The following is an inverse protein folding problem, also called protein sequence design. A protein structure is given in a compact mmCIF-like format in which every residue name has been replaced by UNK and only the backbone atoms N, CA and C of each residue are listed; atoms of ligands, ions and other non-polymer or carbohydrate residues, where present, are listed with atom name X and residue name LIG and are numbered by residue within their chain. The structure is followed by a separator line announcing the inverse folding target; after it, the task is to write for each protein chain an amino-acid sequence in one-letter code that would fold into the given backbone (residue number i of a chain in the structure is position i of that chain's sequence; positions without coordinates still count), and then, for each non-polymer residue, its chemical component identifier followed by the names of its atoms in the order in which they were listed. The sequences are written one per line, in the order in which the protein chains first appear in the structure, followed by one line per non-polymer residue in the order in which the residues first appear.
data_IF_989859558455
#
_entry.id   IF_989859558455
#
_cell.length_a   1.000
_cell.length_b   1.000
_cell.length_c   1.000
_cell.angle_alpha   90.00
_cell.angle_beta   90.00
_cell.angle_gamma   90.00
#
_symmetry.space_group_name_H-M   'P 1'
#
loop_
_entity.id
_entity.type
_entity.pdbx_description
1 polymer ?
#
# COMPACT_ATOMS: atom_id res chain seq x y z
N UNK A 1 -28.61 -4.04 -23.38
CA UNK A 1 -27.05 -3.61 -23.38
C UNK A 1 -27.22 -3.02 -21.58
N UNK A 2 -26.92 -3.95 -20.67
CA UNK A 2 -26.89 -2.97 -19.55
C UNK A 2 -25.15 -2.37 -19.11
N UNK A 3 -25.35 -0.98 -19.26
CA UNK A 3 -24.18 -0.16 -19.57
C UNK A 3 -23.58 -0.68 -17.80
N UNK A 4 -22.48 -1.68 -17.82
CA UNK A 4 -21.92 -1.93 -16.44
C UNK A 4 -21.28 -0.48 -16.30
N UNK A 5 -21.67 -0.05 -14.97
CA UNK A 5 -20.79 1.11 -14.72
C UNK A 5 -19.35 0.70 -13.98
N UNK A 6 -18.29 1.35 -14.49
CA UNK A 6 -16.72 1.52 -14.41
C UNK A 6 -17.22 0.88 -12.80
N UNK A 7 -15.91 0.15 -12.35
CA UNK A 7 -15.93 -0.16 -10.78
C UNK A 7 -15.38 1.11 -10.63
N UNK A 8 -15.88 2.41 -9.73
CA UNK A 8 -14.95 3.27 -8.87
C UNK A 8 -12.80 2.80 -8.75
N UNK A 9 -13.04 1.79 -8.25
CA UNK A 9 -11.76 1.55 -7.74
C UNK A 9 -10.54 0.66 -8.91
N UNK A 10 -11.02 0.86 -9.84
CA UNK A 10 -9.48 1.39 -11.41
C UNK A 10 -9.16 2.54 -11.64
N UNK A 11 -10.05 3.18 -11.25
CA UNK A 11 -9.51 4.71 -11.21
C UNK A 11 -8.51 5.33 -9.82
N UNK A 12 -8.21 4.67 -9.17
CA UNK A 12 -7.50 4.59 -7.67
C UNK A 12 -6.29 4.27 -7.59
N UNK A 13 -6.51 3.33 -8.38
CA UNK A 13 -4.76 2.79 -8.88
C UNK A 13 -4.72 3.24 -10.41
N UNK A 14 -4.96 3.55 -10.82
CA UNK A 14 -4.45 4.56 -12.06
C UNK A 14 -4.32 6.42 -11.66
N UNK A 15 -4.44 6.65 -10.89
CA UNK A 15 -4.05 8.13 -10.31
C UNK A 15 -2.44 8.07 -10.80
N UNK A 16 -2.27 9.71 -10.63
CA UNK A 16 -1.27 10.40 -11.08
C UNK A 16 0.12 10.45 -9.66
N UNK A 17 1.61 10.48 -10.49
CA UNK A 17 2.68 10.50 -9.19
C UNK A 17 2.06 11.27 -7.93
N UNK A 18 1.16 12.49 -7.93
CA UNK A 18 0.75 13.08 -6.85
C UNK A 18 0.38 11.99 -6.13
N UNK A 19 -1.10 11.61 -6.39
CA UNK A 19 -1.96 10.56 -5.54
C UNK A 19 -0.87 8.76 -5.37
N UNK A 20 -0.02 8.59 -5.91
CA UNK A 20 0.63 8.03 -5.27
C UNK A 20 1.51 7.87 -4.27
N UNK A 21 1.76 9.12 -4.29
CA UNK A 21 2.82 9.61 -2.77
C UNK A 21 1.89 9.97 -1.78
N UNK A 22 0.65 10.31 -2.05
CA UNK A 22 -0.17 10.89 -0.88
C UNK A 22 -0.97 9.71 -0.72
N UNK A 23 -0.82 8.45 -0.90
CA UNK A 23 -1.41 7.04 -0.49
C UNK A 23 -0.50 6.87 0.69
N UNK A 24 0.69 7.24 0.61
CA UNK A 24 2.14 6.58 1.59
C UNK A 24 1.76 7.63 2.50
N UNK A 25 2.29 9.06 2.08
CA UNK A 25 2.73 10.12 3.36
C UNK A 25 1.72 10.43 4.19
N UNK A 26 0.31 10.33 3.89
CA UNK A 26 -0.83 10.72 4.56
C UNK A 26 -1.10 9.45 6.11
N UNK A 27 -0.23 8.54 5.66
CA UNK A 27 0.22 7.49 6.77
C UNK A 27 0.98 7.35 8.24
N UNK A 28 1.12 8.50 7.95
CA UNK A 28 2.44 8.63 9.36
C UNK A 28 1.70 9.76 9.95
N UNK A 29 1.48 9.03 10.86
CA UNK A 29 0.40 9.78 12.18
C UNK A 29 0.40 11.47 12.38
N UNK A 30 2.13 11.57 12.89
CA UNK A 30 2.54 12.60 13.43
C UNK A 30 3.40 13.87 12.54
N UNK A 31 2.74 13.67 11.53
CA UNK A 31 2.87 14.68 9.96
C UNK A 31 2.20 15.25 9.68
N UNK A 32 2.45 16.26 9.08
CA UNK A 32 1.41 17.11 7.87
C UNK A 32 2.36 16.92 6.47
N UNK A 33 0.80 16.96 5.85
CA UNK A 33 1.37 16.75 4.14
C UNK A 33 0.49 18.29 3.49
N UNK A 34 2.21 18.54 3.05
CA UNK A 34 1.81 19.78 2.03
C UNK A 34 1.48 19.55 0.55
N UNK A 35 0.80 19.97 -0.40
CA UNK A 35 0.23 19.93 -1.59
C UNK A 35 0.76 21.38 -2.07
N UNK A 36 1.74 21.63 -2.81
CA UNK A 36 2.39 22.40 -3.49
C UNK A 36 2.03 22.51 -4.89
N UNK A 37 0.82 23.37 -4.94
CA UNK A 37 0.37 23.65 -5.83
C UNK A 37 -1.19 23.92 -5.58
N UNK A 38 -1.98 23.87 -6.77
CA UNK A 38 -3.41 24.51 -6.81
C UNK A 38 -4.20 23.75 -6.12
N UNK A 39 -5.27 24.38 -5.34
CA UNK A 39 -5.99 23.41 -4.38
C UNK A 39 -7.22 22.53 -4.78
N UNK A 40 -7.53 22.50 -6.68
CA UNK A 40 -7.54 21.50 -7.22
C UNK A 40 -7.32 20.03 -7.07
N UNK A 41 -5.96 20.07 -6.69
CA UNK A 41 -5.16 18.61 -6.74
C UNK A 41 -5.14 18.38 -5.31
N UNK A 42 -5.13 18.69 -4.15
CA UNK A 42 -4.94 18.35 -2.66
C UNK A 42 -6.84 17.87 -3.14
N UNK A 43 -7.54 18.65 -3.30
CA UNK A 43 -9.59 18.26 -2.80
C UNK A 43 -9.50 17.26 -3.63
N UNK A 44 -9.39 17.15 -4.82
CA UNK A 44 -9.33 15.61 -5.65
C UNK A 44 -9.03 14.25 -4.42
N UNK A 45 -7.31 15.00 -4.12
CA UNK A 45 -6.87 13.53 -3.64
C UNK A 45 -7.51 13.55 -2.49
N UNK A 46 -7.59 14.47 -1.19
CA UNK A 46 -8.90 14.18 -0.34
C UNK A 46 -9.70 13.21 -0.15
N UNK A 47 -10.77 14.08 -1.07
CA UNK A 47 -11.94 13.38 -1.70
C UNK A 47 -11.84 11.56 -1.58
N UNK A 48 -10.93 11.03 -2.51
CA UNK A 48 -10.45 9.87 -2.98
C UNK A 48 -9.84 9.06 -1.36
N UNK A 49 -8.94 9.70 -0.73
CA UNK A 49 -8.75 9.01 0.35
C UNK A 49 -9.30 8.53 1.20
N UNK A 50 -10.34 9.83 1.57
CA UNK A 50 -11.39 9.76 2.34
C UNK A 50 -12.67 9.10 2.12
N UNK A 51 -13.14 8.98 0.87
CA UNK A 51 -13.93 7.45 0.46
C UNK A 51 -13.60 6.47 0.61
N UNK A 52 -12.01 5.99 -0.02
CA UNK A 52 -11.19 4.71 0.30
C UNK A 52 -11.28 4.51 2.06
N UNK A 53 -11.25 5.26 2.66
CA UNK A 53 -11.38 5.06 4.18
C UNK A 53 -12.69 4.77 4.86
N UNK A 54 -13.41 5.58 4.23
CA UNK A 54 -14.91 5.20 4.72
C UNK A 54 -15.27 3.22 4.20
N UNK A 55 -15.36 3.36 2.74
CA UNK A 55 -15.02 2.02 2.12
C UNK A 55 -14.42 0.60 3.33
N UNK A 56 -13.16 1.17 3.89
CA UNK A 56 -12.92 0.26 4.51
C UNK A 56 -13.61 0.50 6.72
N UNK A 57 -14.22 1.23 6.69
CA UNK A 57 -14.72 1.34 7.59
C UNK A 57 -13.89 2.16 8.84
N UNK A 58 -13.01 2.79 8.50
CA UNK A 58 -12.01 3.93 8.85
C UNK A 58 -12.64 5.12 8.75
N UNK A 59 -13.03 6.22 9.25
CA UNK A 59 -13.15 7.66 9.78
C UNK A 59 -11.83 8.66 9.90
N UNK A 60 -10.76 8.29 8.67
CA UNK A 60 -9.45 8.91 8.98
C UNK A 60 -9.36 10.18 8.02
N UNK A 61 -9.28 10.93 8.85
CA UNK A 61 -9.22 12.64 7.57
C UNK A 61 -7.42 12.63 7.44
N UNK A 62 -6.85 12.60 6.60
CA UNK A 62 -5.72 12.83 6.29
C UNK A 62 -5.50 14.56 6.74
N UNK A 63 -4.36 14.64 7.33
CA UNK A 63 -3.90 15.95 7.41
C UNK A 63 -3.28 16.72 6.36
N UNK A 64 -3.82 17.15 5.85
CA UNK A 64 -3.41 17.60 3.80
C UNK A 64 -3.51 19.10 4.03
N UNK A 65 -2.65 19.51 3.64
CA UNK A 65 -2.89 21.39 3.22
C UNK A 65 -2.39 21.40 2.29
N UNK A 66 -3.18 22.37 1.15
CA UNK A 66 -2.47 22.75 0.00
C UNK A 66 -1.93 24.28 -0.11
N UNK A 67 -1.03 24.39 -0.72
CA UNK A 67 -0.66 25.93 -0.58
C UNK A 67 -1.62 26.95 -1.67
N UNK A 68 -2.10 26.40 -2.10
CA UNK A 68 -3.83 27.00 -2.90
C UNK A 68 -2.54 28.13 -3.90
N UNK A 69 -1.95 27.95 -4.46
CA UNK A 69 -1.59 28.49 -5.69
C UNK A 69 -2.27 29.87 -6.67
N UNK A 70 -2.08 30.69 -6.49
CA UNK A 70 -2.90 31.82 -7.22
C UNK A 70 -2.24 31.66 -8.39
N UNK A 71 -3.35 32.60 -9.56
CA UNK A 71 -2.72 32.55 -11.17
C UNK A 71 -1.26 33.95 -10.97
N UNK A 72 -1.48 34.66 -9.95
CA UNK A 72 0.19 35.48 -10.21
C UNK A 72 1.18 34.30 -9.36
N UNK A 73 1.15 33.27 -8.56
CA UNK A 73 1.73 32.36 -7.85
C UNK A 73 2.87 31.99 -9.20
N UNK A 74 1.95 31.63 -9.86
CA UNK A 74 1.87 30.70 -11.38
C UNK A 74 2.70 31.24 -12.08
N UNK A 75 2.62 32.71 -12.46
CA UNK A 75 3.17 33.33 -12.92
C UNK A 75 4.72 33.99 -12.67
N UNK A 76 4.42 33.98 -11.54
CA UNK A 76 5.82 34.89 -10.77
C UNK A 76 6.59 33.93 -9.89
N UNK A 77 6.42 32.65 -9.87
CA UNK A 77 6.82 31.60 -8.86
C UNK A 77 5.97 31.47 -7.35
N UNK A 78 5.71 30.40 -7.29
CA UNK A 78 4.91 30.11 -6.24
C UNK A 78 5.82 29.61 -4.12
N UNK A 79 7.03 30.11 -4.93
CA UNK A 79 8.03 29.15 -3.44
C UNK A 79 7.72 30.74 -2.23
N UNK A 80 7.26 31.90 -2.43
CA UNK A 80 6.83 32.40 -1.39
C UNK A 80 5.54 32.14 -0.38
N UNK A 81 4.69 31.44 -1.70
CA UNK A 81 3.59 30.25 -0.97
C UNK A 81 3.71 29.22 -0.24
N UNK A 82 4.70 28.85 -0.51
CA UNK A 82 5.37 27.21 0.14
C UNK A 82 5.62 27.65 1.20
N UNK A 83 7.00 28.98 1.20
CA UNK A 83 7.35 29.46 2.52
C UNK A 83 5.98 29.74 3.69
N UNK A 84 5.16 30.22 3.46
CA UNK A 84 4.09 30.76 3.96
C UNK A 84 3.25 29.88 4.62
N UNK A 85 3.51 28.97 4.05
CA UNK A 85 2.41 27.44 4.32
C UNK A 85 2.95 26.95 5.43
N UNK A 86 4.35 26.78 5.21
CA UNK A 86 5.38 25.55 5.80
C UNK A 86 5.30 26.38 7.36
N UNK A 87 5.54 27.56 7.72
CA UNK A 87 5.68 28.36 8.48
C UNK A 87 4.76 28.29 9.47
N UNK A 88 2.98 28.78 8.70
CA UNK A 88 2.08 28.38 9.31
C UNK A 88 1.93 26.79 9.82
N UNK A 89 2.39 25.94 9.20
CA UNK A 89 2.70 24.38 9.46
C UNK A 89 3.40 24.07 10.87
N UNK A 90 4.44 24.69 10.57
CA UNK A 90 5.66 24.23 11.92
C UNK A 90 5.33 24.99 12.94
N UNK A 91 4.08 26.22 13.59
CA UNK A 91 3.60 26.49 14.73
C UNK A 91 3.06 25.21 14.89
N UNK A 92 1.90 24.38 13.89
CA UNK A 92 1.54 23.35 15.05
C UNK A 92 2.00 22.20 15.68
N UNK A 93 2.25 21.62 16.72
CA UNK A 93 3.14 20.39 17.11
C UNK A 93 2.87 19.04 16.25
N UNK A 94 3.79 19.52 14.82
CA UNK A 94 4.00 18.21 14.33
C UNK A 94 5.64 17.78 14.32
N UNK A 95 5.81 16.59 14.06
CA UNK A 95 7.05 15.61 14.44
C UNK A 95 8.10 15.82 12.94
N UNK A 96 6.99 16.27 11.56
CA UNK A 96 7.37 16.77 10.33
C UNK A 96 6.71 16.93 9.53
N UNK A 97 6.90 17.36 8.25
CA UNK A 97 6.20 18.12 6.92
C UNK A 97 6.27 17.55 5.60
N UNK A 98 5.41 16.72 5.20
CA UNK A 98 6.05 16.32 3.74
C UNK A 98 5.50 17.29 2.75
N UNK A 99 6.19 17.50 1.60
CA UNK A 99 5.98 18.33 0.82
C UNK A 99 5.77 17.91 -0.68
N UNK A 100 4.68 17.83 -1.32
CA UNK A 100 4.79 17.36 -2.98
C UNK A 100 4.66 18.44 -3.43
N UNK A 101 5.02 18.59 -4.35
CA UNK A 101 5.21 19.34 -5.88
C UNK A 101 3.84 18.86 -6.84
N UNK A 102 3.06 19.74 -7.73
CA UNK A 102 2.37 19.38 -8.09
C UNK A 102 2.91 19.42 -9.59
N UNK A 103 1.83 18.95 -10.80
CA UNK A 103 3.01 19.28 -11.77
C UNK A 103 2.97 20.77 -12.90
N UNK A 104 2.14 21.56 -11.77
CA UNK A 104 2.32 23.22 -12.05
C UNK A 104 3.23 23.84 -11.64
N UNK A 105 4.63 23.03 -10.73
CA UNK A 105 5.33 23.40 -9.67
C UNK A 105 6.55 23.63 -10.79
N UNK A 106 6.72 22.29 -10.95
CA UNK A 106 7.80 21.59 -11.78
C UNK A 106 8.01 22.06 -13.34
N UNK A 107 6.71 22.58 -13.71
CA UNK A 107 6.81 23.44 -15.06
C UNK A 107 6.74 25.03 -15.20
N UNK A 108 6.58 25.63 -13.78
CA UNK A 108 7.03 26.64 -13.74
C UNK A 108 8.45 26.96 -12.89
N UNK A 109 8.71 25.93 -12.58
CA UNK A 109 10.71 25.84 -12.48
C UNK A 109 10.57 26.13 -10.79
N UNK A 110 9.72 25.92 -10.08
CA UNK A 110 9.96 26.35 -8.49
C UNK A 110 10.82 25.68 -7.74
N UNK A 111 12.02 25.90 -6.77
CA UNK A 111 12.97 25.19 -6.37
C UNK A 111 12.67 24.98 -4.60
N UNK A 112 11.50 23.78 -4.76
CA UNK A 112 10.77 23.10 -3.79
C UNK A 112 11.66 22.67 -2.73
N UNK A 113 12.63 22.06 -3.28
CA UNK A 113 14.06 21.56 -2.44
C UNK A 113 14.57 22.45 -1.58
N UNK A 114 15.22 23.47 -2.83
CA UNK A 114 15.80 24.44 -1.77
C UNK A 114 14.86 25.63 -0.78
N UNK A 115 14.11 25.28 -1.00
CA UNK A 115 12.77 26.07 0.26
C UNK A 115 12.41 25.20 1.55
N UNK A 116 12.26 24.38 1.21
CA UNK A 116 12.23 22.95 2.62
C UNK A 116 13.69 23.05 3.30
N UNK A 117 14.83 23.49 2.30
CA UNK A 117 16.18 22.87 3.31
C UNK A 117 16.54 24.37 3.99
N UNK A 118 15.80 25.79 3.74
CA UNK A 118 15.90 27.15 4.23
C UNK A 118 14.94 26.44 5.94
N UNK A 119 14.23 25.95 5.87
CA UNK A 119 13.03 26.06 6.59
C UNK A 119 13.66 24.88 8.15
N UNK A 120 14.12 25.18 8.97
CA UNK A 120 14.52 24.57 10.35
C UNK A 120 13.85 23.67 11.73
N UNK A 121 12.65 24.32 11.81
CA UNK A 121 12.05 24.35 12.66
C UNK A 121 11.67 22.98 13.50
N UNK A 122 11.12 22.52 12.12
CA UNK A 122 10.74 20.81 12.14
C UNK A 122 11.42 20.17 10.84
N UNK A 123 11.36 18.75 10.73
CA UNK A 123 12.30 18.41 9.95
C UNK A 123 10.99 18.72 8.00
N UNK A 124 11.81 19.01 6.84
CA UNK A 124 10.84 19.22 6.04
C UNK A 124 11.18 18.34 4.58
N UNK A 125 10.59 17.00 4.25
CA UNK A 125 10.76 16.02 3.93
C UNK A 125 10.14 16.76 2.21
N UNK A 126 10.88 17.04 1.37
CA UNK A 126 10.25 17.23 -0.25
C UNK A 126 9.95 15.95 -0.70
N UNK A 127 9.08 15.33 -1.68
CA UNK A 127 8.62 14.50 -2.50
C UNK A 127 8.61 14.72 -3.79
N UNK A 128 9.34 14.09 -4.91
CA UNK A 128 9.14 14.71 -6.21
C UNK A 128 8.06 14.28 -6.66
N UNK A 129 6.78 14.53 -6.93
CA UNK A 129 5.62 14.20 -7.83
C UNK A 129 4.92 14.50 -8.95
N UNK A 130 6.55 14.84 -10.02
CA UNK A 130 5.85 15.46 -11.51
C UNK A 130 5.39 14.17 -11.90
N UNK A 131 3.79 14.46 -12.62
CA UNK A 131 3.50 13.73 -13.23
C UNK A 131 3.71 13.68 -14.93
N UNK A 132 4.01 15.07 -15.48
CA UNK A 132 3.63 15.51 -16.59
C UNK A 132 4.75 14.76 -17.39
N UNK A 133 5.73 14.53 -17.23
CA UNK A 133 6.62 13.95 -18.25
C UNK A 133 6.37 12.11 -17.75
N UNK A 134 5.62 11.36 -17.60
CA UNK A 134 5.00 10.23 -17.75
C UNK A 134 5.29 9.27 -16.34
N UNK A 135 5.44 10.42 -15.79
CA UNK A 135 5.17 9.64 -13.78
C UNK A 135 3.70 9.41 -13.54
N UNK A 136 3.80 8.11 -13.03
CA UNK A 136 2.73 7.25 -12.55
C UNK A 136 2.42 7.10 -11.18
N UNK A 137 1.03 6.29 -10.80
CA UNK A 137 0.94 6.16 -9.28
C UNK A 137 2.21 5.41 -8.52
N UNK A 138 2.69 4.43 -9.14
CA UNK A 138 3.45 3.21 -8.58
C UNK A 138 5.09 4.27 -8.44
N UNK A 139 5.02 5.20 -9.70
CA UNK A 139 6.68 6.52 -8.97
C UNK A 139 6.80 6.94 -7.92
N UNK A 140 4.89 7.97 -7.84
CA UNK A 140 4.56 8.60 -6.87
C UNK A 140 5.22 7.26 -5.41
N UNK A 141 4.77 6.53 -5.42
CA UNK A 141 4.46 5.60 -4.18
C UNK A 141 6.03 5.34 -4.05
N UNK A 142 7.16 4.95 -4.90
CA UNK A 142 8.24 4.63 -4.60
C UNK A 142 9.11 5.58 -4.24
N UNK A 143 8.52 6.80 -4.98
CA UNK A 143 9.31 8.23 -4.60
C UNK A 143 9.45 8.80 -2.61
N UNK A 144 8.12 8.67 -2.61
CA UNK A 144 7.43 8.82 -0.97
C UNK A 144 7.99 8.10 -0.36
N UNK A 145 8.28 6.81 -0.43
CA UNK A 145 9.16 5.18 0.28
C UNK A 145 9.73 5.90 0.45
N UNK A 146 11.09 6.36 -0.03
CA UNK A 146 12.51 6.42 -0.80
C UNK A 146 13.14 8.20 -0.09
N UNK A 147 12.23 8.65 -0.08
CA UNK A 147 12.48 10.40 0.52
C UNK A 147 11.79 10.06 1.83
N UNK A 148 11.10 9.30 2.82
CA UNK A 148 11.23 9.26 3.67
C UNK A 148 12.22 8.31 4.76
N UNK A 149 12.43 7.01 3.72
CA UNK A 149 13.93 5.74 4.27
C UNK A 149 15.22 7.29 4.11
N UNK A 150 15.20 7.77 3.40
CA UNK A 150 16.51 8.33 3.41
C UNK A 150 16.70 9.34 4.89
N UNK A 151 15.75 9.86 5.61
CA UNK A 151 15.78 9.78 6.96
C UNK A 151 15.70 9.06 7.68
N UNK A 152 15.82 8.04 7.56
CA UNK A 152 16.72 7.01 8.51
C UNK A 152 18.15 6.73 8.44
N UNK A 153 18.96 6.50 9.72
CA UNK A 153 20.02 6.22 9.96
C UNK A 153 20.63 4.23 10.13
N UNK A 154 21.72 4.16 9.21
CA UNK A 154 21.82 2.43 9.62
C UNK A 154 22.01 2.17 11.22
N UNK A 155 21.34 0.91 11.82
CA UNK A 155 21.25 0.94 13.23
C UNK A 155 21.73 -1.26 12.63
N UNK A 156 21.62 -1.28 14.73
CA UNK A 156 21.91 -2.78 14.50
C UNK A 156 20.99 -3.17 14.09
N UNK A 157 21.36 -4.73 13.70
CA UNK A 157 20.03 -5.64 13.22
C UNK A 157 19.58 -6.48 14.56
N UNK A 158 18.37 -6.67 14.08
CA UNK A 158 17.79 -7.62 14.62
C UNK A 158 16.97 -8.61 14.05
N UNK A 159 16.87 -10.21 14.84
CA UNK A 159 15.94 -11.22 14.27
C UNK A 159 14.13 -10.30 14.02
N UNK A 160 13.87 -9.30 12.85
CA UNK A 160 12.92 -9.23 12.87
C UNK A 160 12.48 -8.47 10.90
N UNK A 161 11.64 -8.63 10.89
CA UNK A 161 11.05 -7.89 9.58
C UNK A 161 10.25 -6.85 9.52
N UNK A 162 10.81 -5.81 8.15
CA UNK A 162 9.54 -4.90 8.03
C UNK A 162 8.89 -5.41 6.65
N UNK A 163 7.52 -4.54 7.01
CA UNK A 163 6.51 -4.94 5.81
C UNK A 163 6.42 -3.29 4.91
N UNK A 164 7.12 -3.59 4.02
CA UNK A 164 7.27 -2.38 3.14
C UNK A 164 6.50 -2.19 1.82
N UNK A 165 5.14 -1.18 1.82
CA UNK A 165 4.38 -0.43 0.72
C UNK A 165 3.06 -0.34 0.70
N UNK A 166 2.73 -0.57 2.12
CA UNK A 166 1.08 -0.46 2.02
C UNK A 166 0.90 0.81 1.43
N UNK A 167 -0.57 1.43 0.91
CA UNK A 167 -1.26 2.66 0.87
C UNK A 167 -2.66 2.55 1.27
N UNK A 168 -2.87 3.67 1.40
CA UNK A 168 -3.94 3.80 2.17
C UNK A 168 -5.32 3.99 1.38
N UNK A 169 -4.83 3.92 0.08
CA UNK A 169 -5.80 3.77 -0.82
C UNK A 169 -6.45 2.07 -1.18
N UNK A 170 -6.06 0.90 -0.80
CA UNK A 170 -6.06 -0.35 -0.79
C UNK A 170 -6.47 -0.67 0.20
N UNK A 171 -7.72 -2.04 -0.07
CA UNK A 171 -8.57 -2.73 0.51
C UNK A 171 -8.19 -3.67 1.67
N UNK A 172 -8.99 -3.96 2.65
CA UNK A 172 -8.49 -5.28 3.65
C UNK A 172 -6.98 -4.91 4.05
N UNK A 173 -6.30 -3.82 4.20
CA UNK A 173 -4.87 -3.83 4.35
C UNK A 173 -4.44 -4.11 5.92
N UNK A 174 -5.75 -3.92 7.04
CA UNK A 174 -5.16 -4.26 8.27
C UNK A 174 -5.62 -6.03 8.66
N UNK A 175 -6.55 -6.35 7.65
CA UNK A 175 -6.93 -7.50 7.89
C UNK A 175 -5.51 -8.80 7.24
N UNK A 176 -5.27 -7.74 5.92
CA UNK A 176 -3.82 -9.18 5.16
C UNK A 176 -2.73 -8.83 6.31
N UNK A 177 -2.26 -7.77 6.86
CA UNK A 177 -1.35 -7.61 7.64
C UNK A 177 -1.05 -8.58 9.11
N UNK A 178 -2.69 -8.76 9.36
CA UNK A 178 -2.97 -9.54 10.44
C UNK A 178 -2.41 -10.89 10.14
N UNK A 179 -3.49 -11.24 9.14
CA UNK A 179 -2.53 -12.40 8.84
C UNK A 179 -1.16 -12.76 8.29
N UNK A 180 -0.19 -11.67 7.68
CA UNK A 180 0.88 -11.91 7.55
C UNK A 180 1.49 -11.90 9.09
N UNK A 181 0.83 -11.00 9.67
CA UNK A 181 1.58 -11.52 10.78
C UNK A 181 1.26 -12.57 11.73
N UNK A 182 0.38 -13.10 11.38
CA UNK A 182 -0.11 -14.44 11.50
C UNK A 182 1.52 -15.70 11.32
N UNK A 183 1.46 -15.80 10.26
CA UNK A 183 2.29 -16.28 9.31
C UNK A 183 3.49 -15.99 9.71
N UNK A 184 3.83 -15.16 10.32
CA UNK A 184 5.34 -14.67 10.60
C UNK A 184 5.54 -15.31 12.34
N UNK A 185 4.46 -14.90 12.61
CA UNK A 185 4.10 -15.94 14.20
C UNK A 185 4.83 -17.19 14.31
N UNK A 186 4.01 -17.94 13.27
CA UNK A 186 4.25 -19.61 13.11
C UNK A 186 5.30 -19.43 13.07
N UNK A 187 6.43 -19.11 12.64
CA UNK A 187 7.89 -18.86 12.39
C UNK A 187 8.64 -18.42 13.48
N UNK A 188 7.83 -17.60 14.50
CA UNK A 188 8.59 -17.19 15.38
C UNK A 188 9.37 -15.74 15.13
N UNK A 189 8.78 -14.85 14.51
CA UNK A 189 9.53 -13.88 13.57
C UNK A 189 8.73 -12.55 13.88
N UNK A 190 9.33 -11.51 14.55
CA UNK A 190 8.41 -10.28 14.84
C UNK A 190 8.45 -9.40 13.82
N UNK A 191 7.50 -8.98 13.73
CA UNK A 191 7.31 -7.73 12.75
C UNK A 191 8.33 -6.33 13.29
N UNK A 192 9.15 -5.34 12.75
CA UNK A 192 9.99 -4.85 13.20
C UNK A 192 9.25 -2.88 12.88
N UNK A 193 8.86 -2.94 11.61
CA UNK A 193 8.21 -1.97 11.44
C UNK A 193 7.32 -2.08 10.11
N UNK A 194 6.23 -1.63 10.10
CA UNK A 194 5.06 -1.89 9.43
C UNK A 194 5.21 -0.21 8.52
N UNK A 195 5.96 -0.45 7.29
CA UNK A 195 6.44 0.95 6.89
C UNK A 195 5.68 1.36 5.83
N UNK A 196 4.82 2.44 5.86
CA UNK A 196 4.87 3.78 6.65
C UNK A 196 3.27 3.67 7.50
N UNK A 197 2.61 2.35 7.52
CA UNK A 197 1.23 2.33 7.83
C UNK A 197 1.37 2.42 9.20
N UNK A 198 0.83 3.02 10.19
CA UNK A 198 0.70 2.98 11.44
C UNK A 198 1.83 3.15 12.46
N UNK A 199 2.82 4.15 11.80
CA UNK A 199 3.79 4.64 12.44
C UNK A 199 4.05 6.37 12.57
N UNK A 200 4.88 6.51 13.60
CA UNK A 200 5.18 7.87 13.24
C UNK A 200 6.48 8.23 12.65
N UNK A 201 6.81 9.13 13.00
CA UNK A 201 8.53 9.97 11.82
C UNK A 201 9.29 9.34 12.75
N UNK A 202 9.62 9.21 14.21
CA UNK A 202 10.52 8.32 14.70
C UNK A 202 10.54 7.50 14.77
N UNK A 203 9.52 6.34 14.30
CA UNK A 203 9.52 5.09 14.03
C UNK A 203 10.43 4.83 12.62
N UNK A 204 10.55 5.69 11.92
CA UNK A 204 11.33 5.40 10.79
C UNK A 204 12.49 5.42 11.08
N UNK A 205 13.78 5.64 11.86
CA UNK A 205 14.83 5.59 12.56
C UNK A 205 15.28 4.26 12.72
N UNK A 206 14.15 2.82 13.19
CA UNK A 206 14.27 1.49 13.14
C UNK A 206 14.14 0.86 11.72
N UNK A 207 14.18 1.55 10.59
CA UNK A 207 14.02 0.96 9.14
C UNK A 207 15.12 0.28 8.95
N UNK A 208 16.52 0.57 9.65
CA UNK A 208 17.38 0.22 9.44
C UNK A 208 17.47 -1.70 10.42
N UNK A 209 16.93 -1.77 11.22
CA UNK A 209 17.11 -2.34 12.26
C UNK A 209 16.56 -3.85 11.41
N UNK A 210 15.76 -4.03 11.00
CA UNK A 210 15.78 -5.31 10.48
C UNK A 210 16.55 -6.10 9.47
N UNK A 211 16.43 -7.35 9.60
CA UNK A 211 16.93 -8.63 8.69
C UNK A 211 16.60 -8.85 7.63
N UNK A 212 15.37 -8.86 7.25
CA UNK A 212 14.81 -8.85 6.41
C UNK A 212 13.24 -7.86 6.16
N UNK A 213 13.25 -7.12 4.59
CA UNK A 213 12.47 -6.35 3.83
C UNK A 213 11.29 -7.39 3.38
N UNK A 214 9.71 -7.46 3.65
CA UNK A 214 9.11 -8.14 3.01
C UNK A 214 8.30 -7.31 2.16
N UNK A 215 8.27 -7.08 1.14
CA UNK A 215 7.52 -6.11 -0.02
C UNK A 215 6.28 -6.88 -0.32
N UNK A 216 4.88 -5.93 -0.37
CA UNK A 216 3.73 -6.34 -0.76
C UNK A 216 3.73 -6.62 -2.55
N UNK A 217 4.23 -5.82 -3.38
CA UNK A 217 4.55 -6.20 -4.68
C UNK A 217 5.54 -6.14 -5.65
N UNK A 218 6.24 -6.62 -6.47
CA UNK A 218 7.41 -6.31 -7.47
C UNK A 218 7.91 -4.91 -7.89
N UNK A 219 6.39 -4.17 -7.83
CA UNK A 219 6.58 -2.60 -8.16
C UNK A 219 7.62 -1.75 -7.10
N UNK A 220 7.35 -2.74 -6.43
CA UNK A 220 8.26 -1.95 -5.28
C UNK A 220 10.13 -2.81 -4.93
N UNK A 221 10.24 -3.06 -6.12
CA UNK A 221 11.95 -3.65 -5.82
C UNK A 221 12.92 -2.85 -6.47
N UNK A 222 12.72 -1.53 -6.45
CA UNK A 222 13.30 -0.38 -7.07
C UNK A 222 13.38 -0.08 -5.35
N UNK A 223 12.38 0.08 -4.86
CA UNK A 223 12.52 0.24 -2.94
C UNK A 223 13.41 -0.61 -2.45
N UNK A 224 13.28 -1.82 -2.97
CA UNK A 224 14.06 -3.00 -2.07
C UNK A 224 15.50 -2.96 -2.07
N UNK A 225 15.93 -2.50 -3.84
CA UNK A 225 17.29 -2.33 -3.93
C UNK A 225 17.70 -0.97 -3.37
N UNK A 226 17.25 0.01 -2.99
CA UNK A 226 18.00 1.33 -2.25
C UNK A 226 17.84 0.54 -0.71
N UNK A 227 16.88 0.45 -0.25
CA UNK A 227 16.89 -0.31 1.17
C UNK A 227 17.95 -1.20 1.55
N UNK A 228 18.38 -2.20 0.53
CA UNK A 228 19.33 -2.85 0.57
C UNK A 228 20.63 -2.39 0.71
N UNK A 229 20.78 -1.31 -0.30
CA UNK A 229 21.86 -0.58 -0.82
C UNK A 229 22.12 0.52 0.63
N UNK A 230 21.40 1.11 1.03
CA UNK A 230 21.21 1.99 2.17
C UNK A 230 21.69 1.17 3.58
N UNK A 231 20.65 0.09 3.66
CA UNK A 231 21.42 -0.63 5.21
C UNK A 231 21.47 -1.95 5.24
N UNK A 232 22.06 -2.52 3.70
CA UNK A 232 22.66 -3.67 4.18
C UNK A 232 21.06 -4.99 4.14
N UNK A 233 20.04 -4.71 4.02
CA UNK A 233 18.94 -5.17 4.57
C UNK A 233 18.07 -5.90 2.87
N UNK A 234 18.54 -7.14 2.97
CA UNK A 234 18.01 -8.20 1.78
C UNK A 234 16.29 -7.63 1.83
N UNK A 235 15.59 -8.09 0.83
CA UNK A 235 14.47 -8.26 0.28
C UNK A 235 13.62 -9.29 -0.10
N UNK A 236 12.61 -9.60 -0.04
CA UNK A 236 11.70 -10.85 -0.80
C UNK A 236 10.24 -9.71 -1.40
N UNK A 237 10.26 -10.45 -2.67
CA UNK A 237 8.94 -9.48 -3.17
C UNK A 237 7.56 -10.60 -3.66
N UNK A 238 8.01 -12.28 -2.59
CA UNK A 238 6.67 -13.30 -2.68
C UNK A 238 5.65 -12.84 -1.17
N UNK A 239 4.96 -11.73 -1.25
CA UNK A 239 3.97 -11.73 -0.53
C UNK A 239 2.44 -12.69 -0.77
N UNK A 240 2.55 -12.92 0.56
CA UNK A 240 1.42 -14.80 0.73
C UNK A 240 0.48 -14.74 0.05
N UNK A 241 0.25 -14.60 -1.20
CA UNK A 241 -1.03 -14.30 -2.29
C UNK A 241 -1.36 -16.00 -2.57
N UNK A 242 -2.79 -15.95 -2.42
CA UNK A 242 -3.31 -17.11 -2.52
C UNK A 242 -2.70 -18.12 -1.79
N UNK A 243 -3.61 -19.95 -2.23
CA UNK A 243 -2.67 -20.90 -1.56
C UNK A 243 -0.88 -21.34 -1.74
N UNK A 244 -0.79 -21.47 -2.84
CA UNK A 244 0.59 -21.82 -2.96
C UNK A 244 1.59 -20.31 -2.55
N UNK A 245 0.98 -19.73 -2.61
CA UNK A 245 1.94 -17.85 -2.26
C UNK A 245 1.95 -18.11 -0.55
N UNK A 246 0.87 -18.41 -0.31
CA UNK A 246 1.43 -18.36 0.95
C UNK A 246 2.00 -19.20 2.09
N UNK A 247 2.62 -20.83 1.03
CA UNK A 247 3.86 -21.58 1.61
C UNK A 247 4.78 -21.22 1.37
N UNK A 248 4.95 -20.55 -0.50
CA UNK A 248 6.00 -20.05 -0.71
C UNK A 248 7.19 -19.28 0.09
N UNK A 249 5.80 -18.12 0.67
CA UNK A 249 6.65 -17.05 1.56
C UNK A 249 6.82 -17.49 2.88
N UNK A 250 6.16 -18.54 3.82
CA UNK A 250 6.73 -19.75 4.61
C UNK A 250 8.38 -19.91 4.03
N UNK A 251 8.13 -20.73 3.42
CA UNK A 251 9.95 -21.52 3.13
C UNK A 251 10.52 -19.81 2.70
N UNK A 252 10.31 -19.23 1.89
CA UNK A 252 11.24 -18.01 1.83
C UNK A 252 11.59 -17.36 2.84
N UNK A 253 10.71 -16.85 3.37
CA UNK A 253 11.34 -16.42 5.50
C UNK A 253 11.97 -17.40 5.85
N UNK A 254 11.69 -18.36 6.61
CA UNK A 254 12.38 -19.44 6.91
C UNK A 254 13.59 -19.31 6.48
N UNK A 255 14.09 -19.66 5.05
CA UNK A 255 15.34 -19.70 4.42
C UNK A 255 16.56 -18.18 4.50
N UNK A 256 15.54 -17.49 4.93
CA UNK A 256 16.76 -16.09 5.57
C UNK A 256 17.31 -16.29 6.37
N UNK A 257 16.07 -16.39 7.19
CA UNK A 257 16.45 -16.69 8.70
C UNK A 257 17.28 -18.20 9.44
N UNK A 258 17.25 -18.47 8.39
CA UNK A 258 17.72 -19.81 9.00
C UNK A 258 16.70 -21.19 9.80
N UNK A 259 15.65 -20.58 10.00
CA UNK A 259 14.44 -21.10 11.03
C UNK A 259 13.69 -22.54 10.17
N UNK A 260 13.28 -23.94 11.16
CA UNK A 260 12.75 -24.60 9.98
C UNK A 260 10.91 -24.21 10.37
N UNK A 261 10.55 -24.51 9.06
CA UNK A 261 9.28 -23.75 8.55
C UNK A 261 8.48 -25.14 8.20
N UNK A 262 9.00 -26.11 8.62
CA UNK A 262 8.17 -27.89 8.05
C UNK A 262 6.88 -27.54 8.67
N UNK A 263 6.91 -27.39 10.30
CA UNK A 263 5.73 -27.36 10.71
C UNK A 263 4.65 -26.36 10.48
N UNK A 264 4.99 -25.18 10.34
CA UNK A 264 4.40 -24.08 10.26
C UNK A 264 3.63 -24.42 8.80
N UNK A 265 4.49 -24.65 7.60
CA UNK A 265 4.05 -25.44 6.39
C UNK A 265 3.05 -26.81 6.47
N UNK A 266 3.36 -27.39 7.39
CA UNK A 266 2.17 -28.38 7.80
C UNK A 266 0.89 -27.81 8.36
N UNK A 267 0.90 -27.18 8.86
CA UNK A 267 -0.29 -26.79 10.09
C UNK A 267 -1.24 -25.97 8.75
N UNK A 268 -0.25 -24.88 8.08
CA UNK A 268 -1.39 -24.06 7.29
C UNK A 268 -1.59 -25.01 6.10
N UNK A 269 -0.93 -25.85 5.88
CA UNK A 269 -1.82 -26.67 4.47
C UNK A 269 -3.12 -27.55 4.95
N UNK A 270 -3.34 -27.40 6.14
CA UNK A 270 -4.09 -28.62 6.95
C UNK A 270 -5.34 -28.06 7.17
N UNK A 271 -5.18 -26.30 7.67
CA UNK A 271 -5.95 -25.03 7.66
C UNK A 271 -6.22 -24.90 6.36
N UNK A 272 -5.63 -24.63 4.96
CA UNK A 272 -6.17 -24.47 3.91
C UNK A 272 -7.06 -25.56 3.49
N UNK A 273 -6.92 -27.00 3.74
CA UNK A 273 -7.93 -27.91 3.26
C UNK A 273 -8.97 -27.81 4.28
N UNK A 274 -8.87 -27.64 6.09
CA UNK A 274 -10.01 -27.52 5.96
C UNK A 274 -10.95 -26.21 5.83
N UNK A 275 -10.48 -24.79 5.29
CA UNK A 275 -11.01 -24.27 4.80
C UNK A 275 -11.65 -24.55 3.62
N UNK A 276 -11.44 -25.10 2.38
CA UNK A 276 -11.64 -25.81 0.86
C UNK A 276 -12.92 -26.89 1.30
N UNK A 277 -12.62 -27.38 2.46
CA UNK A 277 -13.91 -28.42 2.63
C UNK A 277 -14.99 -27.88 3.66
N UNK A 278 -15.00 -26.31 4.45
CA UNK A 278 -16.29 -26.08 5.09
C UNK A 278 -17.06 -25.33 4.13
N UNK A 279 -16.86 -25.43 2.31
CA UNK A 279 -17.39 -24.70 1.52
C UNK A 279 -17.92 -25.69 0.42
N UNK A 280 -17.70 -27.20 0.94
CA UNK A 280 -17.83 -27.99 0.27
C UNK A 280 -19.63 -28.10 -0.77
N UNK A 281 -20.59 -27.60 -0.08
CA UNK A 281 -22.06 -27.64 -0.38
C UNK A 281 -21.87 -26.50 -1.51
N UNK A 282 -21.01 -25.96 -2.13
CA UNK A 282 -21.01 -25.06 -3.10
C UNK A 282 -20.79 -26.30 -4.44
N UNK A 283 -20.67 -27.28 -4.22
CA UNK A 283 -20.12 -28.61 -4.83
C UNK A 283 -21.18 -28.20 -6.06
N UNK A 284 -21.26 -28.05 -7.51
CA UNK A 284 -22.31 -28.51 -8.47
C UNK A 284 -22.85 -27.22 -9.13
N UNK A 285 -22.53 -25.77 -8.40
CA UNK A 285 -22.63 -24.75 -8.85
C UNK A 285 -21.40 -24.22 -9.54
N UNK A 286 -21.81 -24.38 -10.92
CA UNK A 286 -21.16 -23.47 -11.54
C UNK A 286 -21.16 -21.67 -11.76
N UNK A 287 -19.84 -20.98 -11.80
CA UNK A 287 -19.45 -19.78 -11.16
C UNK A 287 -18.94 -18.91 -12.60
N UNK A 288 -19.69 -17.61 -12.23
CA UNK A 288 -18.99 -16.94 -13.05
C UNK A 288 -17.99 -15.45 -12.49
N UNK A 289 -17.24 -14.82 -12.80
CA UNK A 289 -16.75 -14.16 -12.30
C UNK A 289 -17.41 -12.44 -13.05
N UNK A 290 -18.02 -11.35 -11.81
CA UNK A 290 -17.75 -10.22 -12.39
C UNK A 290 -16.40 -9.53 -12.99
N UNK A 291 -15.95 -9.85 -14.31
CA UNK A 291 -14.46 -8.99 -14.74
C UNK A 291 -14.55 -7.47 -14.50
N UNK A 292 -14.03 -6.94 -13.67
CA UNK A 292 -14.24 -5.48 -13.31
C UNK A 292 -13.04 -5.34 -13.10
N UNK A 293 -12.22 -5.07 -14.02
CA UNK A 293 -10.79 -4.70 -14.07
C UNK A 293 -9.66 -5.08 -12.90
N UNK A 294 -10.14 -5.84 -12.30
CA UNK A 294 -9.71 -6.20 -10.97
C UNK A 294 -7.67 -6.53 -11.22
N UNK A 295 -7.65 -6.79 -10.65
CA UNK A 295 -5.82 -6.95 -10.14
C UNK A 295 -5.60 -8.72 -10.96
N UNK A 296 -4.82 -8.52 -11.52
CA UNK A 296 -4.70 -9.81 -12.22
C UNK A 296 -4.71 -11.02 -10.86
N UNK A 297 -3.52 -10.62 -10.15
CA UNK A 297 -3.43 -11.93 -9.01
C UNK A 297 -4.59 -12.08 -8.23
N UNK A 298 -5.74 -11.39 -8.19
CA UNK A 298 -7.05 -11.94 -7.35
C UNK A 298 -7.95 -12.36 -8.55
N UNK A 299 -7.73 -12.55 -9.84
CA UNK A 299 -8.88 -13.47 -10.81
C UNK A 299 -7.80 -14.77 -10.47
N UNK A 300 -6.46 -14.62 -11.06
CA UNK A 300 -5.52 -15.89 -10.59
C UNK A 300 -5.94 -16.85 -9.22
N UNK A 301 -5.52 -16.57 -8.62
CA UNK A 301 -6.04 -16.68 -7.00
C UNK A 301 -7.53 -17.49 -7.31
N UNK A 302 -8.72 -16.68 -7.86
CA UNK A 302 -9.59 -17.23 -7.76
C UNK A 302 -10.23 -18.29 -8.70
N UNK A 303 -9.57 -18.34 -9.40
CA UNK A 303 -9.63 -19.30 -10.26
C UNK A 303 -9.00 -20.36 -9.94
N UNK A 304 -7.84 -20.47 -9.53
CA UNK A 304 -6.70 -21.28 -8.67
C UNK A 304 -7.74 -21.57 -7.48
N UNK A 305 -8.43 -21.50 -6.65
CA UNK A 305 -9.52 -21.69 -5.73
C UNK A 305 -10.74 -22.57 -5.97
N UNK A 306 -11.45 -21.94 -7.09
CA UNK A 306 -12.36 -22.41 -7.50
C UNK A 306 -12.03 -24.03 -8.38
N UNK A 307 -10.46 -24.17 -8.99
CA UNK A 307 -9.85 -25.61 -9.51
C UNK A 307 -9.96 -26.30 -8.34
N UNK A 308 -9.37 -26.01 -7.14
CA UNK A 308 -9.16 -26.87 -5.98
C UNK A 308 -10.40 -27.28 -5.20
N UNK A 309 -11.11 -27.05 -4.78
CA UNK A 309 -12.74 -26.83 -4.83
C UNK A 309 -13.97 -27.49 -5.81
N UNK A 310 -13.11 -27.86 -7.26
CA UNK A 310 -13.71 -28.15 -8.61
C UNK A 310 -14.91 -27.55 -8.75
N UNK A 311 -15.30 -26.03 -8.37
CA UNK A 311 -16.03 -25.59 -9.16
C UNK A 311 -16.11 -25.01 -10.49
N UNK A 312 -17.01 -25.33 -11.59
CA UNK A 312 -16.72 -25.13 -12.78
C UNK A 312 -17.40 -23.54 -13.07
N UNK A 313 -16.30 -23.28 -13.92
CA UNK A 313 -16.38 -21.71 -14.12
C UNK A 313 -16.90 -21.88 -15.71
N UNK A 314 -18.01 -21.46 -15.45
CA UNK A 314 -19.02 -21.08 -16.96
C UNK A 314 -20.05 -19.49 -17.30
N UNK A 315 -19.78 -19.32 -18.48
CA UNK A 315 -20.77 -18.49 -18.62
C UNK A 315 -21.78 -17.98 -18.33
N UNK A 316 -22.43 -18.91 -18.13
CA UNK A 316 -23.84 -18.67 -17.50
C UNK A 316 -24.31 -19.30 -15.97
N UNK A 317 -22.61 -19.51 -15.27
CA UNK A 317 -22.72 -19.84 -13.94
C UNK A 317 -23.36 -18.09 -12.59
N UNK A 318 -23.52 -18.97 -11.67
CA UNK A 318 -24.01 -18.01 -11.05
C UNK A 318 -22.70 -17.11 -10.84
N UNK A 319 -23.46 -15.72 -10.81
CA UNK A 319 -22.20 -14.15 -10.78
C UNK A 319 -22.10 -14.44 -9.48
N UNK A 320 -19.95 -14.69 -8.92
CA UNK A 320 -19.64 -14.22 -7.81
C UNK A 320 -18.79 -12.86 -7.94
N UNK A 321 -18.51 -12.12 -6.74
CA UNK A 321 -17.65 -11.22 -6.94
C UNK A 321 -16.19 -11.77 -6.90
N UNK A 322 -15.30 -11.25 -7.79
CA UNK A 322 -13.67 -10.68 -7.19
C UNK A 322 -13.59 -9.95 -6.05
N UNK A 323 -12.18 -10.44 -5.13
CA UNK A 323 -11.89 -9.68 -4.43
C UNK A 323 -11.39 -8.58 -4.72
N UNK A 324 -12.06 -7.45 -3.79
CA UNK A 324 -10.84 -6.10 -4.39
C UNK A 324 -9.50 -6.17 -4.41
N UNK A 325 -9.27 -6.68 -3.36
CA UNK A 325 -7.40 -7.12 -3.47
C UNK A 325 -7.05 -8.64 -3.02
N UNK A 326 -6.10 -8.31 -3.84
CA UNK A 326 -5.53 -10.05 -3.78
C UNK A 326 -5.93 -10.65 -2.59
N UNK A 327 -6.10 -11.93 -2.77
CA UNK A 327 -6.51 -12.91 -1.23
C UNK A 327 -5.50 -12.69 -0.62
N UNK A 328 -4.94 -12.70 0.43
CA UNK A 328 -3.42 -12.66 1.28
C UNK A 328 -3.64 -13.98 2.54
N UNK A 329 -2.86 -15.12 2.35
CA UNK A 329 -2.92 -16.14 2.72
C UNK A 329 -4.47 -16.65 2.97
N UNK A 330 -4.33 -17.80 4.64
CA UNK A 330 -5.44 -18.67 3.75
C UNK A 330 -6.87 -17.84 4.49
N UNK A 331 -6.81 -17.04 5.65
CA UNK A 331 -7.90 -15.79 5.87
C UNK A 331 -8.54 -15.18 4.89
N UNK A 332 -7.41 -14.51 3.86
CA UNK A 332 -7.90 -14.17 2.50
C UNK A 332 -8.80 -14.97 1.71
N UNK A 333 -8.21 -16.31 1.86
CA UNK A 333 -8.88 -16.87 1.07
C UNK A 333 -10.64 -17.21 1.31
N UNK A 334 -10.11 -17.50 3.13
CA UNK A 334 -11.50 -17.58 3.77
C UNK A 334 -12.36 -16.10 3.20
N UNK A 335 -11.93 -15.13 3.31
CA UNK A 335 -12.87 -13.90 3.41
C UNK A 335 -13.32 -14.06 2.09
N UNK A 336 -13.07 -14.69 0.53
CA UNK A 336 -13.34 -14.78 -0.67
C UNK A 336 -14.29 -15.42 -1.13
N UNK A 337 -13.95 -16.47 -0.27
CA UNK A 337 -15.33 -18.18 -0.33
C UNK A 337 -16.12 -17.41 0.30
N UNK A 338 -16.37 -17.11 1.48
CA UNK A 338 -17.33 -16.62 2.28
C UNK A 338 -18.26 -15.61 1.57
N UNK A 339 -17.73 -14.23 0.83
CA UNK A 339 -18.07 -13.66 0.04
C UNK A 339 -18.65 -14.43 -1.20
N UNK A 340 -18.30 -15.12 -1.86
CA UNK A 340 -19.30 -16.37 -3.10
C UNK A 340 -20.38 -17.19 -2.53
N UNK A 341 -20.29 -17.79 -1.42
CA UNK A 341 -21.40 -18.09 -0.57
C UNK A 341 -22.58 -17.48 -0.67
N UNK A 342 -22.26 -16.15 -0.27
CA UNK A 342 -23.15 -15.29 -0.05
C UNK A 342 -23.78 -14.81 -0.92
N UNK A 343 -23.03 -14.53 -2.24
CA UNK A 343 -23.53 -14.44 -3.48
C UNK A 343 -24.50 -15.59 -4.21
N UNK A 344 -23.95 -16.52 -3.47
CA UNK A 344 -24.52 -17.89 -4.26
C UNK A 344 -26.18 -18.26 -3.86
N UNK A 345 -26.20 -17.86 -2.53
CA UNK A 345 -27.41 -18.41 -1.52
C UNK A 345 -28.78 -16.53 -1.54
N UNK A 346 -28.19 -15.60 -2.18
CA UNK A 346 -29.03 -14.67 -1.97
C UNK A 346 -29.42 -14.39 -3.31
#
# INVERSE_FOLDING_TARGET
MISNPLPLNLSRFGGCTLTGALSVTTQVKDTVTIVHGPKGCTHHNFSLLHATGLDNDRVTIPDLISTGLSECDIIFGGEGALERTLDAVAERHVAGIFVLSTCIVDTIGDDVAAVCRRHSKVPVIPVPTAGFLGGTFQNGVNNALNAIADTAEPCKKNQCVNIIGEKNLEYEVDENYAEVTRLLAALGIPVNLRFLRDCSLADVSRLGAARLNILLDDDLCTVGERLQQRFGTPFISSYPVGLAGTISFLEAVAGVFGVNCIRAVHEEKVLQEEILCELRYIYGTSITFVHQGIASDAFRVACEVAGRIAIPLDGDGCVVPLPLSSPVGTTGIRRMLYRWRRAIHA
#
